data_IF_512829318367
#
_entry.id   IF_512829318367
#
_cell.length_a   1.000
_cell.length_b   1.000
_cell.length_c   1.000
_cell.angle_alpha   90.00
_cell.angle_beta   90.00
_cell.angle_gamma   90.00
#
_symmetry.space_group_name_H-M   'P 1'
#
loop_
_entity.id
_entity.type
_entity.pdbx_description
1 polymer ?
#
# COMPACT_ATOMS: atom_id res chain seq x y z
N UNK A 1 18.95 23.90 -23.68
CA UNK A 1 19.40 22.55 -23.05
C UNK A 1 18.56 22.16 -22.36
N UNK A 2 17.14 21.69 -22.41
CA UNK A 2 16.46 21.65 -21.46
C UNK A 2 15.48 20.47 -21.60
N UNK A 3 14.56 20.82 -23.24
CA UNK A 3 13.62 19.83 -23.59
C UNK A 3 13.97 18.32 -24.04
N UNK A 4 15.64 17.85 -24.43
CA UNK A 4 15.59 16.57 -24.38
C UNK A 4 15.81 16.26 -22.87
N UNK A 5 15.69 16.57 -22.19
CA UNK A 5 16.47 16.65 -20.54
C UNK A 5 14.48 15.92 -20.25
N UNK A 6 13.75 16.52 -19.90
CA UNK A 6 12.42 16.29 -19.68
C UNK A 6 11.88 14.79 -20.61
N UNK A 7 12.00 15.05 -22.13
CA UNK A 7 11.72 13.82 -22.46
C UNK A 7 12.13 12.25 -22.25
N UNK A 8 13.26 12.02 -21.79
CA UNK A 8 14.37 11.23 -22.16
C UNK A 8 14.75 11.12 -20.25
N UNK A 9 14.21 11.79 -19.49
CA UNK A 9 14.12 11.76 -17.98
C UNK A 9 13.77 10.11 -17.50
N UNK A 10 14.83 9.68 -16.79
CA UNK A 10 14.03 8.57 -16.24
C UNK A 10 12.83 8.70 -15.22
N UNK A 11 11.50 7.93 -15.98
CA UNK A 11 10.56 7.95 -15.08
C UNK A 11 10.68 7.40 -13.44
N UNK A 12 10.45 8.43 -12.20
CA UNK A 12 10.60 8.05 -11.07
C UNK A 12 9.64 6.73 -10.52
N UNK A 13 10.27 6.17 -10.21
CA UNK A 13 9.42 4.33 -9.66
C UNK A 13 7.99 4.52 -9.18
N UNK A 14 7.14 4.01 -10.07
CA UNK A 14 5.53 3.94 -9.37
C UNK A 14 6.06 2.99 -8.45
N UNK A 15 5.09 3.68 -6.97
CA UNK A 15 5.13 3.62 -6.13
C UNK A 15 4.26 2.03 -5.97
N UNK A 16 4.94 0.80 -5.77
CA UNK A 16 3.69 -0.15 -5.40
C UNK A 16 2.78 -0.48 -4.59
N UNK A 17 1.74 -0.11 -4.62
CA UNK A 17 0.90 -0.52 -3.54
C UNK A 17 0.72 -1.57 -3.07
N UNK A 18 0.49 -2.34 -1.74
CA UNK A 18 -0.11 -3.51 -1.68
C UNK A 18 -1.55 -3.59 -1.49
N UNK A 19 -2.31 -4.14 -2.16
CA UNK A 19 -3.78 -3.88 -2.03
C UNK A 19 -4.41 -5.08 -1.12
N UNK A 20 -4.95 -5.33 -0.13
CA UNK A 20 -5.26 -6.15 0.52
C UNK A 20 -6.93 -7.38 -0.92
N UNK A 21 -6.56 -8.55 -0.57
CA UNK A 21 -7.43 -9.23 -1.30
C UNK A 21 -8.94 -9.64 -1.07
N UNK A 22 -9.21 -9.20 0.19
CA UNK A 22 -10.64 -9.51 1.26
C UNK A 22 -11.39 -7.83 0.59
N UNK A 23 -11.23 -6.82 0.40
CA UNK A 23 -11.50 -5.90 0.84
C UNK A 23 -11.24 -4.56 -0.08
N UNK A 24 -10.03 -5.27 -1.21
CA UNK A 24 -9.82 -4.21 -2.36
C UNK A 24 -9.43 -2.87 -1.83
N UNK A 25 -8.46 -2.94 -0.57
CA UNK A 25 -8.03 -1.50 -0.22
C UNK A 25 -6.42 -1.67 0.01
N UNK A 26 -5.49 -0.49 0.32
CA UNK A 26 -4.42 -0.21 -0.17
C UNK A 26 -4.19 -0.68 1.84
N UNK A 27 -3.16 -1.91 1.78
CA UNK A 27 -2.69 -2.30 3.41
C UNK A 27 -2.86 -1.34 4.64
N UNK A 28 -2.46 0.01 4.19
CA UNK A 28 -2.24 0.86 5.06
C UNK A 28 -3.90 1.53 5.23
N UNK A 29 -4.62 1.23 4.31
CA UNK A 29 -6.00 2.08 4.34
C UNK A 29 -6.82 0.62 4.90
N UNK A 30 -6.35 0.02 5.64
CA UNK A 30 -7.56 -1.23 5.85
C UNK A 30 -8.83 -0.67 6.75
N UNK A 31 -10.00 -0.85 6.64
CA UNK A 31 -11.22 -0.67 7.46
C UNK A 31 -11.70 -1.55 8.67
N UNK A 32 -12.09 -1.45 9.13
CA UNK A 32 -12.36 -2.18 10.72
C UNK A 32 -13.53 -3.58 10.05
N UNK A 33 -13.73 -3.56 9.06
CA UNK A 33 -14.58 -4.67 8.76
C UNK A 33 -13.74 -5.64 8.06
N UNK A 34 -12.82 -5.27 7.71
CA UNK A 34 -11.79 -6.05 6.83
C UNK A 34 -11.14 -7.64 7.81
N UNK A 35 -11.37 -8.88 7.04
CA UNK A 35 -11.54 -9.74 8.01
C UNK A 35 -10.28 -9.80 8.73
N UNK A 36 -9.17 -9.91 7.31
CA UNK A 36 -7.17 -9.90 7.86
C UNK A 36 -6.94 -8.55 8.82
N UNK A 37 -7.56 -7.43 8.83
CA UNK A 37 -7.19 -6.25 9.86
C UNK A 37 -7.26 -6.71 10.90
N UNK A 38 -8.75 -7.26 11.36
CA UNK A 38 -9.43 -7.94 12.98
C UNK A 38 -8.64 -8.65 13.10
N UNK A 39 -8.19 -9.98 12.68
CA UNK A 39 -7.29 -10.85 12.94
C UNK A 39 -5.60 -10.65 13.25
N UNK A 40 -5.32 -9.11 12.94
CA UNK A 40 -3.76 -8.68 13.19
C UNK A 40 -4.14 -8.16 14.06
N UNK A 41 -5.01 -7.38 14.45
CA UNK A 41 -5.39 -7.04 15.82
C UNK A 41 -5.36 -7.56 16.65
N UNK A 42 -6.17 -8.69 16.72
CA UNK A 42 -6.48 -9.64 17.95
C UNK A 42 -5.16 -10.38 18.55
N UNK A 43 -4.38 -10.54 17.29
CA UNK A 43 -2.85 -11.16 17.65
C UNK A 43 -2.33 -9.97 18.14
N UNK A 44 -1.87 -8.73 17.75
CA UNK A 44 -1.15 -7.79 18.20
C UNK A 44 -1.53 -7.71 19.94
N UNK A 45 -2.95 -7.82 19.78
CA UNK A 45 -3.58 -7.67 21.78
C UNK A 45 -2.62 -8.63 22.35
N UNK A 46 -2.85 -9.94 21.43
CA UNK A 46 -2.36 -10.75 22.46
C UNK A 46 -0.80 -11.26 22.77
N UNK A 47 -0.28 -10.23 21.60
CA UNK A 47 1.16 -10.13 21.84
C UNK A 47 1.59 -9.36 22.97
N UNK A 48 1.28 -8.82 23.93
CA UNK A 48 1.15 -7.91 24.81
C UNK A 48 0.91 -8.74 26.14
#
# INVERSE_FOLDING_TARGET
MTIFKKLFGAKAPAQRIRVCIECGMPVAEHKDWCSIYRTQQEMAAKAK
#
